data_IF_487241326507
#
_entry.id   IF_487241326507
#
_cell.length_a   1.000
_cell.length_b   1.000
_cell.length_c   1.000
_cell.angle_alpha   90.00
_cell.angle_beta   90.00
_cell.angle_gamma   90.00
#
_symmetry.space_group_name_H-M   'P 1'
#
loop_
_entity.id
_entity.type
_entity.pdbx_description
1 polymer ?
#
# COMPACT_ATOMS: atom_id res chain seq x y z
N UNK A 1 8.22 -9.65 8.58
CA UNK A 1 9.09 -9.20 8.12
C UNK A 1 9.54 -7.59 9.08
N UNK A 2 8.50 -6.67 9.09
CA UNK A 2 8.81 -5.24 9.33
C UNK A 2 9.35 -5.93 11.41
N UNK A 3 8.70 -6.54 11.59
CA UNK A 3 9.67 -7.22 13.10
C UNK A 3 10.81 -7.81 13.03
N UNK A 4 11.48 -8.14 12.04
CA UNK A 4 12.65 -8.63 11.81
C UNK A 4 13.45 -7.34 11.67
N UNK A 5 13.28 -6.58 10.81
CA UNK A 5 13.81 -5.21 10.34
C UNK A 5 13.95 -4.49 11.57
N UNK A 6 13.23 -3.75 12.18
CA UNK A 6 12.90 -3.34 13.84
C UNK A 6 13.72 -4.04 14.54
N UNK A 7 13.64 -4.90 14.92
CA UNK A 7 14.51 -6.08 15.34
C UNK A 7 16.05 -6.01 15.12
N UNK A 8 16.51 -5.92 14.19
CA UNK A 8 17.68 -5.68 13.15
C UNK A 8 18.34 -4.44 13.59
N UNK A 9 17.79 -3.52 13.36
CA UNK A 9 18.00 -2.28 13.60
C UNK A 9 17.89 -1.59 15.21
N UNK A 10 16.87 -2.00 16.22
CA UNK A 10 17.02 -1.46 17.42
C UNK A 10 16.21 -0.81 17.05
N UNK A 11 15.12 -0.59 16.45
CA UNK A 11 13.56 0.34 16.02
C UNK A 11 12.78 -0.50 16.70
N UNK A 12 12.22 0.76 17.22
CA UNK A 12 10.70 0.36 17.93
C UNK A 12 9.27 0.16 17.28
N UNK A 13 8.60 -0.93 17.25
CA UNK A 13 7.48 -1.01 16.45
C UNK A 13 6.36 -1.26 16.54
N UNK A 14 5.85 0.04 16.49
CA UNK A 14 4.24 0.25 16.60
C UNK A 14 3.39 -0.72 15.48
N UNK A 15 2.25 -0.88 15.95
CA UNK A 15 1.11 -1.98 14.73
C UNK A 15 0.24 -0.74 15.20
N UNK A 16 -0.31 -0.13 13.95
CA UNK A 16 -1.87 0.61 13.62
C UNK A 16 -2.97 -0.49 13.00
N UNK A 17 -3.45 -0.81 14.07
CA UNK A 17 -4.71 -1.96 13.69
C UNK A 17 -5.90 -0.81 12.61
N UNK A 18 -6.41 -1.13 11.84
CA UNK A 18 -7.85 -0.83 11.21
C UNK A 18 -9.00 -1.32 12.08
N UNK A 19 -9.91 -0.55 12.29
CA UNK A 19 -10.84 -0.91 12.73
C UNK A 19 -12.14 -1.76 12.36
N UNK A 20 -11.66 -2.24 11.38
CA UNK A 20 -12.01 -3.76 10.51
C UNK A 20 -10.83 -4.71 10.09
N UNK A 21 -11.55 -5.93 10.29
CA UNK A 21 -10.54 -6.98 9.53
C UNK A 21 -10.67 -7.00 8.07
N UNK A 22 -9.82 -7.11 7.01
CA UNK A 22 -9.96 -7.06 5.58
C UNK A 22 -11.14 -7.52 5.28
N UNK A 23 -11.71 -8.77 5.65
CA UNK A 23 -12.63 -9.77 5.67
C UNK A 23 -14.04 -9.08 5.64
N UNK A 24 -13.83 -8.28 7.07
CA UNK A 24 -15.54 -7.43 7.66
C UNK A 24 -15.56 -6.45 6.81
N UNK A 25 -14.21 -5.68 6.22
CA UNK A 25 -14.25 -4.70 4.86
C UNK A 25 -14.65 -5.09 4.07
N UNK A 26 -14.27 -6.41 3.41
CA UNK A 26 -15.08 -6.72 1.47
C UNK A 26 -16.36 -7.35 2.00
N UNK A 27 -16.77 -8.08 2.91
CA UNK A 27 -17.90 -8.43 3.40
C UNK A 27 -19.08 -7.07 3.63
N UNK A 28 -18.65 -6.50 3.95
CA UNK A 28 -19.49 -5.05 4.07
C UNK A 28 -19.48 -3.62 3.32
N UNK A 29 -18.24 -4.12 2.51
CA UNK A 29 -18.26 -3.09 0.72
C UNK A 29 -18.08 -3.27 -0.16
N UNK A 30 -18.03 -4.75 -0.17
CA UNK A 30 -17.49 -5.27 -1.30
C UNK A 30 -15.75 -5.55 -1.34
N UNK A 31 -15.40 -5.95 -2.53
CA UNK A 31 -13.73 -6.22 -2.79
C UNK A 31 -13.40 -5.23 -3.46
N UNK A 32 -13.28 -3.97 -3.38
CA UNK A 32 -12.50 -2.95 -4.17
C UNK A 32 -11.51 -3.26 -5.60
N UNK A 33 -11.85 -3.35 -6.78
CA UNK A 33 -11.46 -3.44 -8.21
C UNK A 33 -10.65 -2.89 -8.45
N UNK A 34 -11.07 -1.21 -8.16
CA UNK A 34 -10.68 -0.19 -9.44
C UNK A 34 -10.44 0.73 -8.41
N UNK A 35 -9.19 1.74 -9.07
CA UNK A 35 -9.38 3.00 -8.56
C UNK A 35 -10.41 4.11 -8.43
N UNK A 36 -10.54 4.70 -7.76
CA UNK A 36 -11.62 6.37 -7.98
C UNK A 36 -11.97 6.27 -9.08
N UNK A 37 -11.09 7.06 -10.07
CA UNK A 37 -11.67 7.61 -11.22
C UNK A 37 -12.36 6.23 -12.77
N UNK A 38 -11.20 5.43 -12.76
CA UNK A 38 -11.89 4.21 -13.20
C UNK A 38 -13.43 3.47 -12.77
N UNK A 39 -13.27 3.51 -11.79
CA UNK A 39 -14.88 3.40 -10.76
C UNK A 39 -15.77 4.31 -11.12
N UNK A 40 -15.58 5.71 -11.50
CA UNK A 40 -16.33 6.66 -11.65
C UNK A 40 -16.77 6.11 -13.06
N UNK A 41 -16.07 6.36 -14.08
CA UNK A 41 -15.64 5.98 -15.76
C UNK A 41 -17.01 4.44 -15.71
N UNK A 42 -16.50 3.68 -15.15
CA UNK A 42 -17.20 2.58 -15.17
C UNK A 42 -18.77 2.79 -14.95
N UNK A 43 -19.01 3.39 -13.53
CA UNK A 43 -20.68 3.75 -13.22
C UNK A 43 -21.04 5.14 -14.03
N UNK A 44 -20.36 5.64 -14.93
CA UNK A 44 -20.86 6.18 -15.73
C UNK A 44 -21.18 5.53 -17.24
N UNK A 45 -21.10 4.61 -17.63
CA UNK A 45 -20.75 3.78 -18.57
C UNK A 45 -22.29 2.86 -18.49
N UNK A 46 -21.97 2.07 -17.31
CA UNK A 46 -22.80 1.02 -16.69
C UNK A 46 -23.90 1.29 -15.88
N UNK A 47 -24.94 2.55 -15.73
CA UNK A 47 -25.84 3.11 -15.34
C UNK A 47 -26.85 2.08 -14.31
N UNK A 48 -26.47 0.99 -15.37
CA UNK A 48 -27.43 -0.13 -14.53
C UNK A 48 -26.66 -1.55 -14.02
N UNK A 49 -25.63 -1.45 -13.90
CA UNK A 49 -24.70 -2.83 -13.39
C UNK A 49 -24.77 -2.33 -12.01
N UNK A 50 -24.95 -2.86 -11.16
CA UNK A 50 -24.57 -2.62 -10.15
C UNK A 50 -22.64 -2.95 -10.09
N UNK A 51 -21.95 -2.52 -8.92
CA UNK A 51 -20.88 -2.36 -9.18
C UNK A 51 -20.68 -3.12 -7.86
N UNK A 52 -19.78 -4.68 -7.69
CA UNK A 52 -19.87 -5.50 -6.91
C UNK A 52 -19.08 -5.07 -5.84
N UNK A 53 -18.75 -3.66 -5.53
CA UNK A 53 -17.88 -3.00 -4.60
C UNK A 53 -18.70 -1.93 -4.47
N UNK A 54 -18.61 -1.32 -2.81
CA UNK A 54 -19.47 0.36 -2.53
C UNK A 54 -17.84 1.15 -2.01
N UNK A 55 -17.36 0.79 -2.36
CA UNK A 55 -15.91 1.49 -1.83
C UNK A 55 -14.92 1.20 -3.51
N UNK A 56 -14.04 2.39 -3.88
CA UNK A 56 -13.07 2.67 -4.17
C UNK A 56 -11.75 1.93 -3.59
N UNK A 57 -10.46 1.67 -3.95
CA UNK A 57 -9.52 1.08 -3.54
C UNK A 57 -8.75 2.22 -2.89
N UNK A 58 -8.79 3.39 -3.15
CA UNK A 58 -8.44 4.29 -2.87
C UNK A 58 -9.17 4.92 -0.75
N UNK A 59 -10.48 4.66 -1.17
CA UNK A 59 -11.24 4.87 -0.05
C UNK A 59 -10.73 3.57 0.95
N UNK A 60 -10.40 2.02 0.30
CA UNK A 60 -10.10 1.13 0.87
C UNK A 60 -8.83 1.29 1.52
N UNK A 61 -7.81 2.16 0.81
CA UNK A 61 -6.95 2.34 1.27
C UNK A 61 -6.49 3.18 2.45
N UNK A 62 -7.70 4.24 2.25
CA UNK A 62 -7.78 4.87 3.43
C UNK A 62 -8.21 4.70 4.80
N UNK A 63 -9.00 3.47 4.48
CA UNK A 63 -9.79 3.23 5.79
C UNK A 63 -9.08 2.05 6.52
N UNK A 64 -8.03 1.36 5.61
CA UNK A 64 -7.31 0.10 5.96
C UNK A 64 -5.54 0.84 6.64
N UNK A 65 -5.56 1.58 6.15
CA UNK A 65 -4.03 1.59 6.35
C UNK A 65 -3.95 3.04 6.78
N UNK A 66 -4.12 4.04 6.26
CA UNK A 66 -3.94 5.74 6.51
C UNK A 66 -4.42 6.04 7.67
N UNK A 67 -5.76 6.23 7.53
CA UNK A 67 -6.33 6.41 8.85
C UNK A 67 -6.32 5.65 10.10
N UNK A 68 -6.01 4.73 10.18
CA UNK A 68 -5.24 3.74 11.37
C UNK A 68 -4.08 4.40 11.94
N UNK A 69 -3.27 3.99 10.94
CA UNK A 69 -1.83 5.15 10.58
C UNK A 69 -1.55 6.62 11.45
N UNK A 70 -2.51 7.27 10.70
CA UNK A 70 -2.86 8.58 11.02
C UNK A 70 -3.11 8.60 12.35
N UNK A 71 -4.41 7.99 12.95
CA UNK A 71 -4.27 8.08 15.01
C UNK A 71 -3.24 7.65 15.44
N UNK A 72 -2.75 6.32 14.94
CA UNK A 72 -1.68 6.10 16.19
C UNK A 72 -0.76 7.01 16.03
N UNK A 73 0.03 7.91 14.95
CA UNK A 73 0.78 8.86 14.93
C UNK A 73 0.64 9.86 15.95
N UNK A 74 -0.84 10.29 15.49
CA UNK A 74 -1.24 11.45 16.73
C UNK A 74 -1.34 11.09 18.37
N UNK A 75 -1.46 9.32 18.39
CA UNK A 75 -1.45 8.74 19.53
C UNK A 75 -0.34 9.32 20.35
N UNK A 76 0.66 9.15 19.38
CA UNK A 76 2.40 8.81 19.89
C UNK A 76 2.78 10.17 19.70
N UNK A 77 2.04 11.47 19.71
CA UNK A 77 2.54 12.92 19.23
C UNK A 77 3.72 13.13 18.36
N UNK A 78 3.78 12.14 16.99
CA UNK A 78 4.57 12.24 15.86
C UNK A 78 4.49 13.66 15.47
N UNK A 79 5.63 14.53 15.09
CA UNK A 79 5.74 15.69 14.45
C UNK A 79 6.38 15.43 13.41
N UNK A 80 7.15 14.38 13.05
CA UNK A 80 7.54 14.18 12.06
C UNK A 80 7.33 12.61 11.38
N UNK A 81 7.43 12.61 10.22
CA UNK A 81 7.50 11.06 9.31
C UNK A 81 8.27 10.79 8.31
N UNK A 82 8.93 9.96 8.33
CA UNK A 82 9.83 9.39 7.29
C UNK A 82 8.79 9.10 6.31
N UNK A 83 9.59 9.21 5.00
CA UNK A 83 8.54 7.60 3.88
C UNK A 83 9.51 7.01 2.90
N UNK A 84 9.44 6.14 2.52
CA UNK A 84 10.25 5.26 1.55
C UNK A 84 9.63 5.83 0.44
N UNK A 85 9.00 7.02 0.32
CA UNK A 85 8.51 7.10 -1.13
C UNK A 85 9.71 7.72 -2.28
N UNK A 86 9.76 7.35 -3.48
CA UNK A 86 10.88 7.66 -4.66
C UNK A 86 10.24 8.23 -5.88
N UNK A 87 10.68 9.14 -6.03
CA UNK A 87 10.27 9.82 -7.23
C UNK A 87 9.97 8.98 -8.88
N UNK A 88 11.22 8.26 -8.92
CA UNK A 88 10.91 6.89 -9.84
C UNK A 88 10.20 5.82 -9.30
N UNK A 89 8.85 5.88 -8.50
CA UNK A 89 7.89 4.86 -8.08
C UNK A 89 7.10 4.45 -8.92
N UNK A 90 7.04 3.08 -8.69
CA UNK A 90 5.94 1.75 -9.22
C UNK A 90 4.38 2.50 -9.71
N UNK A 91 4.23 3.56 -8.22
CA UNK A 91 3.02 4.44 -8.15
C UNK A 91 3.62 5.82 -8.25
N UNK A 92 3.29 5.74 -9.96
CA UNK A 92 3.87 7.11 -10.92
C UNK A 92 3.34 8.53 -10.02
N UNK A 93 1.75 8.39 -9.86
CA UNK A 93 1.23 9.37 -9.23
C UNK A 93 1.55 10.16 -7.29
N UNK A 94 2.30 8.85 -6.97
CA UNK A 94 2.88 9.19 -5.61
C UNK A 94 4.17 9.41 -5.98
N UNK A 95 4.85 8.60 -6.52
CA UNK A 95 6.31 9.41 -7.41
C UNK A 95 6.09 11.02 -7.44
N UNK A 96 5.59 11.64 -8.69
CA UNK A 96 4.96 13.10 -9.01
C UNK A 96 4.66 13.77 -7.51
N UNK A 97 3.94 13.37 -6.45
CA UNK A 97 3.39 13.99 -6.04
C UNK A 97 4.72 14.21 -4.53
N UNK A 98 5.44 13.83 -4.46
CA UNK A 98 6.94 13.52 -3.41
C UNK A 98 7.74 14.47 -4.50
N UNK A 99 7.76 14.08 -5.91
CA UNK A 99 8.89 15.51 -6.49
C UNK A 99 8.11 17.08 -6.53
N UNK A 100 6.69 17.28 -6.47
CA UNK A 100 5.82 18.24 -6.23
C UNK A 100 5.93 19.33 -5.53
N UNK A 101 5.72 18.27 -4.16
CA UNK A 101 5.75 18.74 -2.38
C UNK A 101 7.18 19.22 -1.77
N UNK A 102 8.14 18.44 -2.65
CA UNK A 102 9.66 18.48 -2.62
C UNK A 102 10.03 17.25 -1.09
N UNK A 103 11.32 16.97 -1.15
CA UNK A 103 11.91 16.49 -0.07
C UNK A 103 11.13 16.38 1.59
N UNK A 104 11.22 17.50 1.77
CA UNK A 104 10.68 17.73 3.03
C UNK A 104 9.07 18.86 3.02
N UNK A 105 7.85 18.21 3.54
CA UNK A 105 6.89 19.37 3.11
C UNK A 105 5.82 19.27 4.54
N UNK A 106 5.31 20.11 4.99
CA UNK A 106 3.98 20.47 6.38
C UNK A 106 2.51 19.97 5.44
N UNK A 107 2.65 18.83 6.36
CA UNK A 107 1.25 18.08 6.15
C UNK A 107 -0.31 19.10 6.90
N UNK A 108 -0.80 19.87 6.88
CA UNK A 108 -1.53 20.94 7.80
C UNK A 108 -2.91 19.90 8.41
N UNK A 109 -3.44 19.27 7.64
CA UNK A 109 -4.46 18.08 7.93
C UNK A 109 -4.07 17.17 8.89
N UNK A 110 -2.62 16.82 9.15
CA UNK A 110 -2.22 15.57 9.54
C UNK A 110 -1.61 16.55 10.99
N UNK A 111 -1.24 18.11 10.84
CA UNK A 111 -0.08 18.29 12.52
C UNK A 111 0.99 17.91 11.94
N UNK A 112 1.35 17.68 10.91
CA UNK A 112 2.96 17.00 10.86
C UNK A 112 3.93 17.11 9.51
N UNK A 113 5.02 17.14 9.71
CA UNK A 113 6.08 17.56 8.99
C UNK A 113 6.56 16.00 8.15
N UNK A 114 6.38 15.65 6.83
CA UNK A 114 6.47 14.78 5.83
C UNK A 114 7.75 14.85 5.32
N UNK A 115 9.02 13.55 5.63
CA UNK A 115 10.21 13.84 4.70
C UNK A 115 10.24 12.64 3.92
N UNK A 116 10.68 12.90 2.75
CA UNK A 116 10.83 11.56 1.86
C UNK A 116 12.48 11.64 1.48
N UNK A 117 13.22 11.26 2.05
CA UNK A 117 15.24 10.95 1.84
C UNK A 117 14.79 10.81 0.45
N UNK A 118 13.98 9.58 0.09
CA UNK A 118 14.48 8.95 -0.97
C UNK A 118 14.15 9.00 -2.26
N UNK A 119 13.27 10.29 -2.85
CA UNK A 119 12.68 11.17 -3.28
C UNK A 119 13.85 11.25 -4.93
N UNK A 120 15.00 11.67 -4.59
CA UNK A 120 15.36 11.16 -5.83
C UNK A 120 16.59 9.82 -5.98
N UNK A 121 16.25 9.14 -5.43
CA UNK A 121 16.25 7.72 -5.88
C UNK A 121 15.47 6.83 -6.86
N UNK A 122 16.73 6.05 -7.92
CA UNK A 122 16.32 5.15 -8.71
C UNK A 122 15.88 3.64 -8.41
N UNK A 123 15.37 2.92 -8.87
CA UNK A 123 15.39 1.67 -8.60
C UNK A 123 17.04 0.88 -8.30
N UNK A 124 17.56 1.49 -9.06
CA UNK A 124 18.94 0.58 -9.24
C UNK A 124 19.68 1.26 -8.19
N UNK A 125 19.34 2.58 -8.01
CA UNK A 125 20.39 3.08 -6.46
C UNK A 125 19.53 2.34 -4.96
N UNK A 126 18.65 1.99 -5.52
CA UNK A 126 17.94 1.05 -4.28
C UNK A 126 18.22 -0.18 -3.93
N UNK A 127 18.64 -0.60 -5.03
CA UNK A 127 18.85 -1.93 -5.16
C UNK A 127 20.28 -2.20 -4.64
N UNK A 128 21.60 -1.16 -5.18
CA UNK A 128 23.01 -1.09 -5.02
C UNK A 128 22.81 -0.79 -3.11
N UNK A 129 22.14 0.32 -3.18
CA UNK A 129 22.34 0.30 -1.40
C UNK A 129 22.20 -1.25 -0.65
N UNK A 130 21.23 -1.51 -0.84
CA UNK A 130 20.67 -2.97 -0.21
C UNK A 130 21.87 -3.69 -0.44
N UNK A 131 22.21 -4.06 -1.53
CA UNK A 131 22.89 -5.38 -1.81
C UNK A 131 24.97 -4.50 -1.12
N UNK A 132 24.51 -3.48 -0.90
CA UNK A 132 25.90 -2.84 -0.79
C UNK A 132 25.85 -3.05 1.38
N UNK A 133 24.79 -3.14 1.90
CA UNK A 133 24.93 -3.01 2.98
C UNK A 133 23.87 -4.12 3.95
N UNK A 134 23.78 -5.12 3.03
CA UNK A 134 22.98 -6.57 3.33
C UNK A 134 21.70 -6.25 3.79
N UNK A 135 21.10 -5.72 3.31
CA UNK A 135 19.80 -4.99 3.88
C UNK A 135 18.76 -6.35 3.60
N UNK A 136 17.74 -6.68 4.79
CA UNK A 136 16.78 -7.76 4.40
C UNK A 136 15.81 -7.19 3.40
N UNK A 137 15.58 -8.14 2.79
CA UNK A 137 14.51 -8.49 1.52
C UNK A 137 13.32 -9.07 1.82
N UNK A 138 11.61 -8.24 1.54
CA UNK A 138 10.58 -8.91 1.91
C UNK A 138 10.91 -10.38 0.93
N UNK A 139 9.81 -10.84 1.61
CA UNK A 139 9.78 -12.63 1.00
C UNK A 139 8.91 -12.20 -0.26
N UNK A 140 8.09 -11.97 -0.32
CA UNK A 140 7.53 -11.14 -1.27
C UNK A 140 8.13 -11.01 -2.74
N UNK A 141 9.00 -10.16 -2.50
CA UNK A 141 10.22 -9.47 -3.57
C UNK A 141 11.15 -10.57 -3.61
N UNK A 142 11.58 -11.37 -2.85
CA UNK A 142 12.01 -12.30 -3.29
C UNK A 142 11.79 -13.98 -4.06
N UNK A 143 10.68 -13.60 -3.68
CA UNK A 143 9.46 -14.89 -5.11
C UNK A 143 8.97 -13.90 -5.79
N UNK A 144 9.81 -12.67 -6.75
CA UNK A 144 9.15 -11.93 -7.71
C UNK A 144 8.40 -10.90 -7.69
N UNK A 145 7.79 -10.58 -6.52
CA UNK A 145 7.13 -9.53 -6.34
C UNK A 145 7.07 -8.42 -6.99
N UNK A 146 6.43 -7.56 -7.60
CA UNK A 146 7.23 -6.53 -8.26
C UNK A 146 6.56 -5.04 -7.46
N UNK A 147 5.52 -5.28 -6.32
CA UNK A 147 5.36 -4.66 -5.65
C UNK A 147 4.87 -5.28 -4.22
N UNK A 148 4.96 -4.57 -2.98
CA UNK A 148 4.41 -4.92 -1.85
C UNK A 148 3.02 -4.95 -1.58
N UNK A 149 2.09 -5.02 -2.18
CA UNK A 149 0.66 -3.97 -1.57
C UNK A 149 0.12 -5.14 -0.20
N UNK A 150 -1.53 -4.78 -0.85
CA UNK A 150 -2.19 -6.17 -0.09
C UNK A 150 -2.67 -7.21 -0.84
N UNK A 151 -1.84 -8.02 -0.30
CA UNK A 151 -2.20 -9.91 -1.05
C UNK A 151 -3.23 -10.06 -1.66
N UNK A 152 -4.38 -9.38 -1.24
CA UNK A 152 -5.76 -9.55 -1.98
C UNK A 152 -6.39 -8.58 -2.41
N UNK A 153 -5.59 -7.51 -2.76
CA UNK A 153 -6.00 -6.15 -3.53
C UNK A 153 -6.03 -6.21 -4.99
N UNK A 154 -7.64 -6.31 -5.55
CA UNK A 154 -7.66 -6.41 -7.04
C UNK A 154 -7.46 -4.68 -7.66
N UNK A 155 -7.41 -3.63 -6.80
CA UNK A 155 -7.19 -2.60 -7.37
C UNK A 155 -5.89 -1.79 -7.66
N UNK A 156 -5.11 -2.14 -8.30
CA UNK A 156 -3.98 -1.42 -9.07
C UNK A 156 -3.83 -1.80 -10.29
N UNK A 157 -3.17 -0.54 -11.19
CA UNK A 157 -2.66 -0.79 -12.40
C UNK A 157 -1.71 -1.97 -12.51
N UNK A 158 -1.14 -2.58 -11.38
CA UNK A 158 -0.29 -3.42 -11.15
C UNK A 158 -0.30 -4.83 -10.75
N UNK A 159 -1.99 -4.77 -10.33
CA UNK A 159 -2.69 -6.44 -10.17
C UNK A 159 -3.29 -6.56 -11.63
N UNK A 160 -2.01 -7.10 -12.32
CA UNK A 160 -2.51 -7.66 -13.74
C UNK A 160 -2.49 -9.02 -13.35
N UNK A 161 -3.00 -9.72 -13.74
CA UNK A 161 -3.49 -11.05 -13.99
C UNK A 161 -2.59 -12.03 -13.59
N UNK A 162 -0.84 -11.24 -13.61
CA UNK A 162 0.43 -12.07 -13.52
C UNK A 162 0.40 -12.23 -11.89
N UNK A 163 -0.22 -10.88 -11.27
CA UNK A 163 0.16 -10.95 -9.54
C UNK A 163 -1.12 -11.91 -8.81
N UNK A 164 -2.19 -12.16 -9.69
CA UNK A 164 -3.05 -13.10 -8.56
C UNK A 164 -2.32 -14.39 -9.39
N UNK A 165 -1.96 -14.68 -10.47
CA UNK A 165 -1.11 -15.75 -10.67
C UNK A 165 -0.13 -16.11 -9.95
N UNK A 166 0.64 -15.41 -9.59
CA UNK A 166 2.12 -15.30 -8.74
C UNK A 166 1.44 -15.53 -6.85
N UNK A 167 0.35 -15.23 -6.87
CA UNK A 167 -0.29 -15.56 -5.35
C UNK A 167 -0.82 -16.51 -5.03
N UNK A 168 -1.65 -17.24 -6.03
CA UNK A 168 -2.18 -18.75 -6.23
C UNK A 168 -1.08 -19.69 -6.17
N UNK A 169 0.39 -19.33 -6.83
CA UNK A 169 1.13 -20.60 -6.91
C UNK A 169 2.21 -20.36 -5.39
N UNK A 170 2.36 -19.19 -4.86
CA UNK A 170 3.25 -19.08 -3.75
C UNK A 170 2.22 -19.02 -2.36
N UNK A 171 1.22 -18.35 -2.24
CA UNK A 171 0.52 -18.28 -0.84
C UNK A 171 -1.59 -18.89 -1.43
N UNK A 172 -0.94 -20.45 -1.61
CA UNK A 172 -2.45 -21.45 -2.51
C UNK A 172 -3.79 -20.53 -1.31
N UNK A 173 -3.36 -21.37 0.15
CA UNK A 173 -4.24 -20.84 1.07
C UNK A 173 -4.54 -19.25 1.29
N UNK A 174 -3.77 -18.59 1.33
CA UNK A 174 -4.27 -16.75 1.39
C UNK A 174 -5.29 -16.96 -0.07
N UNK A 175 -4.85 -17.73 -1.41
CA UNK A 175 -5.53 -17.02 -2.91
C UNK A 175 -6.61 -17.73 -2.12
N UNK A 176 -7.19 -18.80 -1.55
CA UNK A 176 -8.52 -19.35 -1.30
C UNK A 176 -9.12 -18.70 -0.47
N UNK A 177 -8.67 -18.48 0.71
CA UNK A 177 -9.28 -17.23 1.68
C UNK A 177 -10.10 -16.06 1.05
N UNK A 178 -8.80 -15.37 0.07
CA UNK A 178 -9.32 -13.78 0.25
C UNK A 178 -9.62 -13.62 -1.43
N UNK A 179 -9.96 -14.61 -2.41
CA UNK A 179 -10.33 -14.59 -3.91
C UNK A 179 -11.03 -15.44 -4.18
N UNK A 180 -11.15 -16.79 -3.44
CA UNK A 180 -12.47 -17.96 -3.60
C UNK A 180 -14.12 -18.03 -2.42
N UNK A 181 -13.03 -17.68 -1.36
CA UNK A 181 -14.22 -18.00 -0.45
C UNK A 181 -14.88 -16.34 -0.24
N UNK A 182 -14.49 -15.09 -0.24
CA UNK A 182 -14.60 -14.17 -0.31
C UNK A 182 -15.49 -13.75 -1.44
N UNK A 183 -15.68 -14.23 -2.20
CA UNK A 183 -16.79 -13.68 -3.18
C UNK A 183 -17.92 -14.16 -3.35
#
# INVERSE_FOLDING_TARGET
>A
FCRTVCGHYGAELYVAKATHTPEEQWRRYGWPMMGKIAARKWMQRHKHRPLGFKIDVSTCCRMMKIAPARRLAKKLACTLQFTGVRGASDDILRGLRAIKDGATHYVKADGLTVCNPLTGWTDTMGRRYRDKYDLPVHPSKARGAVTIGCVCCGGGSQFTISAFRLLRRTWPEAWWKYIVETR
#
